data_IF_410400892158
#
_entry.id   IF_410400892158
#
_cell.length_a   1.000
_cell.length_b   1.000
_cell.length_c   1.000
_cell.angle_alpha   90.00
_cell.angle_beta   90.00
_cell.angle_gamma   90.00
#
_symmetry.space_group_name_H-M   'P 1'
#
loop_
_entity.id
_entity.type
_entity.pdbx_description
1 polymer ?
#
# COMPACT_ATOMS: atom_id res chain seq x y z
N UNK A 1 31.05 24.54 -10.47
CA UNK A 1 30.53 24.29 -9.14
C UNK A 1 31.68 25.21 -8.45
N UNK A 2 31.33 25.28 -7.40
CA UNK A 2 32.19 25.83 -5.81
C UNK A 2 32.90 25.05 -5.57
N UNK A 3 34.32 24.72 -5.14
CA UNK A 3 35.31 24.14 -4.37
C UNK A 3 35.14 24.54 -2.93
N UNK A 4 34.52 24.09 -2.14
CA UNK A 4 34.74 24.97 -0.73
C UNK A 4 36.00 24.57 0.15
N UNK A 5 36.22 23.44 -0.18
CA UNK A 5 37.79 22.85 0.35
C UNK A 5 38.65 23.82 0.47
N UNK A 6 38.84 24.93 -0.05
CA UNK A 6 39.86 25.61 -0.23
C UNK A 6 39.21 26.91 1.37
N UNK A 7 38.43 26.88 1.53
CA UNK A 7 37.88 27.88 2.52
C UNK A 7 38.29 26.97 3.97
N UNK A 8 38.06 25.98 4.10
CA UNK A 8 38.84 25.24 5.51
C UNK A 8 40.26 25.77 5.81
N UNK A 9 41.13 25.85 4.27
CA UNK A 9 42.37 26.03 4.34
C UNK A 9 43.16 27.65 4.81
N UNK A 10 41.56 28.18 5.19
CA UNK A 10 41.81 29.81 5.60
C UNK A 10 41.53 30.18 7.01
N UNK A 11 42.32 31.22 7.48
CA UNK A 11 41.68 31.28 9.25
C UNK A 11 39.87 31.53 9.29
N UNK A 12 38.91 31.20 8.33
CA UNK A 12 38.23 31.30 8.32
C UNK A 12 37.42 30.04 8.56
N UNK A 13 38.16 28.53 8.35
CA UNK A 13 38.00 27.14 7.79
C UNK A 13 37.14 26.73 8.83
N UNK A 14 37.04 26.63 10.09
CA UNK A 14 36.73 25.62 10.99
C UNK A 14 35.36 26.05 11.40
N UNK A 15 34.01 26.61 10.59
CA UNK A 15 32.99 26.77 11.31
C UNK A 15 32.21 26.12 10.34
N UNK A 16 30.78 26.08 11.44
CA UNK A 16 29.79 25.23 11.44
C UNK A 16 29.18 25.69 9.76
N UNK A 17 29.25 26.84 9.80
CA UNK A 17 28.64 27.35 8.31
C UNK A 17 29.05 26.24 6.94
N UNK A 18 30.75 26.77 6.95
CA UNK A 18 31.31 26.19 5.83
C UNK A 18 31.32 24.50 5.87
N UNK A 19 31.24 24.15 6.50
CA UNK A 19 30.78 22.32 6.47
C UNK A 19 29.27 22.52 6.23
N UNK A 20 28.36 23.11 6.56
CA UNK A 20 26.76 22.91 6.00
C UNK A 20 27.21 23.77 4.35
N UNK A 21 27.81 24.47 3.87
CA UNK A 21 27.56 24.71 2.84
C UNK A 21 28.47 23.55 1.86
N UNK A 22 29.36 23.07 2.33
CA UNK A 22 30.05 22.09 1.33
C UNK A 22 29.37 20.76 1.50
N UNK A 23 28.61 20.23 2.77
CA UNK A 23 27.60 19.28 2.67
C UNK A 23 26.30 19.67 1.71
N UNK A 24 25.83 20.94 1.33
CA UNK A 24 25.05 21.04 0.65
C UNK A 24 25.70 20.78 -0.93
N UNK A 25 26.69 21.11 -1.68
CA UNK A 25 27.89 21.07 -2.65
C UNK A 25 27.38 19.34 -2.52
N UNK A 26 28.10 18.83 -1.83
CA UNK A 26 27.90 17.08 -1.97
C UNK A 26 26.75 16.95 -2.02
N UNK A 27 25.92 17.13 -1.16
CA UNK A 27 24.30 16.57 -1.99
C UNK A 27 24.11 16.97 -3.48
N UNK A 28 24.23 18.12 -3.89
CA UNK A 28 24.35 18.13 -5.07
C UNK A 28 24.86 17.34 -6.19
N UNK A 29 26.32 16.51 -5.80
CA UNK A 29 26.52 15.62 -6.47
C UNK A 29 26.82 14.51 -6.39
N UNK A 30 25.47 14.42 -5.64
CA UNK A 30 25.06 12.92 -5.19
C UNK A 30 25.87 12.28 -4.46
N UNK A 31 27.13 13.15 -3.43
CA UNK A 31 28.35 11.97 -2.57
C UNK A 31 27.51 12.17 -1.28
N UNK A 32 27.01 11.56 -0.97
CA UNK A 32 25.77 11.65 0.12
C UNK A 32 27.01 11.32 1.70
N UNK A 33 28.04 10.33 1.22
CA UNK A 33 28.93 10.00 2.70
C UNK A 33 29.96 11.35 2.70
N UNK A 34 30.01 12.12 1.65
CA UNK A 34 30.75 13.35 2.28
C UNK A 34 29.95 14.39 2.49
N UNK A 35 28.70 14.24 2.30
CA UNK A 35 27.87 15.16 2.57
C UNK A 35 27.45 14.55 4.16
N UNK A 36 27.04 13.98 4.90
CA UNK A 36 26.80 13.45 5.89
C UNK A 36 28.05 13.54 6.38
N UNK A 37 28.88 13.16 6.52
CA UNK A 37 30.59 13.72 7.50
C UNK A 37 30.81 14.99 7.62
N UNK A 38 30.28 15.70 6.70
CA UNK A 38 30.44 17.55 7.09
C UNK A 38 29.29 17.87 7.84
N UNK A 39 27.72 17.54 7.35
CA UNK A 39 26.68 17.29 8.25
C UNK A 39 27.41 17.33 10.06
N UNK A 40 27.68 16.32 10.06
CA UNK A 40 28.50 15.85 11.42
C UNK A 40 29.19 16.58 12.13
N UNK A 41 30.15 16.95 11.50
CA UNK A 41 31.28 17.73 11.74
C UNK A 41 30.97 19.14 11.96
N UNK A 42 30.06 19.91 11.53
CA UNK A 42 29.41 21.29 11.21
C UNK A 42 28.28 20.94 12.78
N UNK A 43 27.96 19.80 12.96
CA UNK A 43 26.95 19.84 14.05
C UNK A 43 28.01 19.21 15.43
N UNK A 44 28.81 18.89 15.28
CA UNK A 44 29.99 19.11 16.14
C UNK A 44 30.24 20.17 16.73
N UNK A 45 30.79 20.90 15.87
CA UNK A 45 31.13 22.46 16.01
C UNK A 45 30.03 23.29 16.48
N UNK A 46 28.93 23.07 16.00
CA UNK A 46 27.81 24.43 17.00
C UNK A 46 26.21 23.21 16.41
N UNK A 47 25.63 22.49 17.50
CA UNK A 47 24.49 21.54 17.73
C UNK A 47 23.02 22.42 17.42
N UNK A 48 23.40 23.53 17.54
CA UNK A 48 22.13 24.49 17.04
C UNK A 48 22.34 25.02 16.04
N UNK A 49 22.95 24.44 14.65
CA UNK A 49 22.53 25.16 13.46
C UNK A 49 21.64 24.59 12.88
N UNK A 50 20.38 25.34 12.57
CA UNK A 50 19.21 25.01 12.25
C UNK A 50 19.34 24.36 10.96
N UNK A 51 20.23 25.13 9.79
CA UNK A 51 20.30 24.69 8.16
C UNK A 51 21.14 23.62 8.24
N UNK A 52 22.30 22.82 9.16
CA UNK A 52 22.45 22.00 9.12
C UNK A 52 21.26 20.63 9.35
N UNK A 53 20.73 20.92 10.45
CA UNK A 53 19.59 20.08 10.30
C UNK A 53 18.43 20.05 9.21
N UNK A 54 17.97 20.96 8.59
CA UNK A 54 17.47 21.06 7.29
C UNK A 54 18.07 20.55 6.06
N UNK A 55 19.76 20.50 5.76
CA UNK A 55 20.59 19.70 4.68
C UNK A 55 20.12 18.08 5.24
N UNK A 56 20.58 17.99 6.39
CA UNK A 56 20.46 16.54 6.78
C UNK A 56 18.84 16.05 6.48
N UNK A 57 17.88 16.79 6.72
CA UNK A 57 16.75 16.29 6.57
C UNK A 57 16.63 16.76 4.92
N UNK A 58 16.50 17.21 4.05
CA UNK A 58 17.03 17.27 3.09
C UNK A 58 17.27 16.05 1.93
N UNK A 59 18.65 15.61 2.70
CA UNK A 59 19.53 14.28 2.05
C UNK A 59 18.44 13.30 2.55
N UNK A 60 17.72 12.95 3.48
CA UNK A 60 16.58 11.67 4.16
C UNK A 60 15.52 11.75 3.53
N UNK A 61 15.26 13.30 2.93
CA UNK A 61 14.21 12.61 2.10
C UNK A 61 14.26 12.51 1.01
N UNK A 62 15.24 12.59 0.05
CA UNK A 62 15.93 12.15 -0.99
C UNK A 62 16.29 10.46 -0.90
N UNK A 63 16.79 10.17 -0.18
CA UNK A 63 16.71 8.54 0.54
C UNK A 63 15.53 8.15 0.66
N UNK A 64 14.54 8.77 0.96
CA UNK A 64 12.82 7.92 1.35
C UNK A 64 12.88 7.50 2.23
N UNK A 65 13.64 8.13 3.26
CA UNK A 65 13.59 7.81 4.63
C UNK A 65 12.92 9.03 5.52
N UNK A 66 11.45 9.12 4.99
CA UNK A 66 11.00 9.95 5.77
C UNK A 66 10.69 10.25 7.58
N UNK A 67 10.88 9.33 7.93
CA UNK A 67 11.21 9.65 9.71
C UNK A 67 12.32 10.18 10.09
N UNK A 68 13.47 9.93 9.22
CA UNK A 68 14.71 11.00 9.72
C UNK A 68 14.09 12.57 9.24
N UNK A 69 13.93 12.31 7.78
CA UNK A 69 13.62 13.26 7.27
C UNK A 69 12.35 14.04 8.02
N UNK A 70 11.45 13.99 8.93
CA UNK A 70 10.39 14.39 9.39
C UNK A 70 11.58 15.52 10.66
N UNK A 71 12.22 14.00 10.96
CA UNK A 71 12.56 14.25 12.54
C UNK A 71 13.73 16.07 12.19
N UNK A 72 14.69 15.68 11.39
CA UNK A 72 15.58 16.75 11.42
C UNK A 72 14.92 18.19 10.40
N UNK A 73 13.85 18.27 10.06
CA UNK A 73 13.08 19.23 9.65
C UNK A 73 12.46 19.73 11.13
N UNK A 74 11.83 19.04 11.74
CA UNK A 74 11.50 19.56 13.18
C UNK A 74 12.16 20.15 14.04
N UNK A 75 13.54 19.62 14.12
CA UNK A 75 14.60 19.91 14.99
C UNK A 75 15.09 21.45 14.16
N UNK A 76 15.37 21.36 12.75
CA UNK A 76 15.61 22.49 11.96
C UNK A 76 14.62 23.54 12.16
N UNK A 77 12.96 23.39 12.34
CA UNK A 77 12.15 24.69 13.00
C UNK A 77 12.23 24.69 14.51
N UNK A 78 12.21 23.74 15.63
CA UNK A 78 12.28 24.78 16.56
C UNK A 78 13.80 25.12 16.77
N UNK A 79 14.69 25.02 16.10
CA UNK A 79 15.99 25.54 16.40
C UNK A 79 15.76 27.39 15.44
N UNK A 80 15.09 27.18 14.64
CA UNK A 80 14.94 28.56 13.73
C UNK A 80 14.20 29.41 14.96
N UNK A 81 12.71 28.91 15.26
CA UNK A 81 12.17 29.92 16.16
C UNK A 81 12.76 30.52 17.20
N UNK A 82 13.40 29.12 18.09
CA UNK A 82 14.78 29.66 19.18
C UNK A 82 15.31 31.22 18.63
N UNK A 83 15.66 31.06 17.73
CA UNK A 83 16.68 32.68 17.01
C UNK A 83 15.94 33.57 16.35
N UNK A 84 14.63 33.44 16.59
CA UNK A 84 13.64 34.49 16.13
C UNK A 84 13.37 34.41 14.58
N UNK A 85 14.20 33.35 14.22
CA UNK A 85 14.36 33.02 12.43
C UNK A 85 13.12 32.35 12.25
N UNK A 86 11.84 33.34 11.91
CA UNK A 86 10.44 32.37 10.89
C UNK A 86 10.63 32.30 9.60
N UNK A 87 11.91 32.76 9.04
CA UNK A 87 11.23 32.74 7.64
C UNK A 87 10.83 31.50 7.14
N UNK A 88 11.85 30.71 7.45
CA UNK A 88 11.92 28.85 6.93
C UNK A 88 11.34 27.85 7.76
N UNK A 89 10.34 28.78 8.79
CA UNK A 89 9.27 27.84 9.24
C UNK A 89 7.98 27.40 8.24
N UNK A 90 7.54 28.37 7.64
CA UNK A 90 6.54 28.13 6.76
C UNK A 90 7.12 26.54 5.39
N UNK A 91 8.06 26.62 5.15
CA UNK A 91 8.62 25.77 3.99
C UNK A 91 8.97 24.42 4.35
N UNK A 92 9.31 24.46 5.69
CA UNK A 92 9.28 23.42 6.08
C UNK A 92 8.81 22.54 6.73
N UNK A 93 7.64 23.13 7.59
CA UNK A 93 6.12 22.77 7.54
C UNK A 93 5.32 22.14 5.79
N UNK A 94 5.78 22.96 5.39
CA UNK A 94 4.96 22.33 3.86
C UNK A 94 6.01 20.95 3.29
N UNK A 95 7.08 20.82 3.71
CA UNK A 95 7.53 19.63 2.96
C UNK A 95 7.39 18.54 4.39
N UNK A 96 7.22 18.90 5.57
CA UNK A 96 6.63 18.01 6.36
C UNK A 96 5.46 17.01 6.46
N UNK A 97 4.38 18.44 5.88
CA UNK A 97 3.09 18.01 5.41
C UNK A 97 3.14 17.37 4.26
N UNK A 98 3.88 17.38 3.23
CA UNK A 98 3.87 16.42 2.24
C UNK A 98 4.61 14.98 2.62
N UNK A 99 5.46 14.81 2.94
CA UNK A 99 5.92 13.80 3.76
C UNK A 99 4.68 13.08 4.26
N UNK A 100 4.42 14.00 5.35
CA UNK A 100 3.23 12.66 6.09
C UNK A 100 2.16 12.67 5.21
N UNK A 101 1.85 13.16 3.92
CA UNK A 101 0.60 12.74 3.19
C UNK A 101 1.20 11.67 2.17
N UNK A 102 2.57 11.18 1.67
CA UNK A 102 3.18 10.12 1.13
C UNK A 102 3.05 9.61 1.64
N UNK A 103 3.18 8.97 3.17
CA UNK A 103 3.14 8.05 4.31
C UNK A 103 1.57 7.86 4.75
N UNK A 104 0.79 8.92 4.76
CA UNK A 104 -0.87 8.18 4.71
C UNK A 104 -1.47 7.67 3.74
N UNK A 105 -0.97 8.13 2.15
CA UNK A 105 -1.11 7.30 1.18
C UNK A 105 -0.50 5.76 0.88
N UNK A 106 0.91 5.51 1.19
CA UNK A 106 1.30 4.50 1.38
C UNK A 106 0.45 3.73 2.38
N UNK A 107 -0.03 4.08 3.83
CA UNK A 107 -0.37 3.20 4.76
C UNK A 107 -2.14 3.23 3.92
N UNK A 108 -2.83 3.74 3.10
CA UNK A 108 -4.12 3.37 2.79
C UNK A 108 -3.80 2.55 1.58
N UNK A 109 -2.87 2.62 0.65
CA UNK A 109 -2.76 1.09 -0.12
C UNK A 109 -2.81 0.51 0.32
N UNK A 110 -1.88 -0.06 1.39
CA UNK A 110 -1.37 -1.03 2.09
C UNK A 110 -2.78 -2.03 2.90
N UNK A 111 -3.25 -0.76 3.36
CA UNK A 111 -4.88 -0.61 3.70
C UNK A 111 -5.88 -1.57 2.64
N UNK A 112 -6.04 -1.05 1.65
CA UNK A 112 -6.67 -1.94 0.77
C UNK A 112 -6.49 -2.83 0.31
N UNK A 113 -5.18 -3.78 0.51
CA UNK A 113 -5.09 -5.06 0.28
C UNK A 113 -5.70 -5.96 1.82
N UNK A 114 -6.82 -6.96 1.17
CA UNK A 114 -7.90 -7.83 1.87
C UNK A 114 -6.97 -9.13 1.90
N UNK A 115 -6.72 -9.26 2.82
CA UNK A 115 -5.82 -11.06 3.45
C UNK A 115 -6.74 -11.95 4.00
N UNK A 116 -6.67 -12.88 3.17
CA UNK A 116 -7.88 -14.11 2.85
C UNK A 116 -6.75 -14.91 3.49
N UNK A 117 -7.42 -15.84 4.46
CA UNK A 117 -6.51 -17.24 4.65
C UNK A 117 -7.20 -18.13 3.83
N UNK A 118 -6.28 -19.04 3.42
CA UNK A 118 -6.22 -19.96 2.52
C UNK A 118 -7.07 -21.35 3.50
N UNK A 119 -8.21 -21.85 3.69
CA UNK A 119 -8.88 -22.79 4.61
C UNK A 119 -8.38 -24.33 4.09
N UNK A 120 -8.15 -24.75 2.29
CA UNK A 120 -7.86 -25.89 2.14
C UNK A 120 -7.00 -25.55 0.52
N UNK A 121 -7.03 -26.42 -0.12
CA UNK A 121 -6.54 -26.37 -1.93
C UNK A 121 -7.02 -27.67 -2.41
N UNK A 122 -8.05 -27.45 -3.67
CA UNK A 122 -8.32 -28.37 -4.66
C UNK A 122 -7.70 -28.16 -5.89
N UNK A 123 -6.93 -29.07 -5.95
CA UNK A 123 -6.15 -29.25 -7.26
C UNK A 123 -5.00 -28.00 -7.73
N UNK A 124 -4.53 -28.04 -6.24
CA UNK A 124 -3.47 -26.33 -5.97
C UNK A 124 -4.18 -25.23 -5.78
N UNK A 125 -5.55 -25.28 -6.55
CA UNK A 125 -6.43 -23.54 -6.80
C UNK A 125 -6.81 -23.46 -4.78
N UNK A 126 -6.76 -22.34 -4.56
CA UNK A 126 -6.87 -21.76 -2.98
C UNK A 126 -8.88 -21.70 -3.19
N UNK A 127 -8.99 -22.26 -1.89
CA UNK A 127 -10.32 -22.58 -1.36
C UNK A 127 -10.54 -21.57 -0.22
N UNK A 128 -11.26 -20.61 0.09
CA UNK A 128 -12.07 -19.45 0.83
C UNK A 128 -13.01 -19.47 1.40
N UNK A 129 -13.29 -18.99 2.47
CA UNK A 129 -14.53 -18.95 2.71
C UNK A 129 -15.22 -17.79 2.24
N UNK A 130 -16.57 -17.79 2.06
CA UNK A 130 -17.50 -16.66 1.26
C UNK A 130 -18.70 -16.38 2.12
N UNK A 131 -19.11 -15.07 2.41
CA UNK A 131 -20.13 -14.64 3.13
C UNK A 131 -21.70 -14.50 2.18
N UNK A 132 -22.70 -15.07 2.00
CA UNK A 132 -23.46 -14.64 1.04
C UNK A 132 -24.56 -14.29 1.90
N UNK A 133 -25.18 -13.15 1.54
CA UNK A 133 -26.42 -12.33 2.00
C UNK A 133 -26.35 -12.11 3.04
N UNK A 134 -24.66 -11.66 3.89
CA UNK A 134 -24.43 -11.16 5.02
C UNK A 134 -25.02 -12.22 6.16
N UNK A 135 -25.37 -13.64 5.87
CA UNK A 135 -26.15 -14.86 6.46
C UNK A 135 -25.33 -16.33 6.10
N UNK A 136 -25.69 -16.71 5.64
CA UNK A 136 -24.70 -17.87 4.77
C UNK A 136 -23.06 -17.93 4.27
N UNK A 137 -22.44 -18.56 5.14
CA UNK A 137 -20.76 -19.16 5.11
C UNK A 137 -20.80 -20.28 3.85
N UNK A 138 -19.83 -19.88 2.22
CA UNK A 138 -19.58 -21.02 1.77
C UNK A 138 -18.10 -21.28 2.00
N UNK A 139 -17.71 -22.54 1.31
CA UNK A 139 -16.49 -22.31 0.77
C UNK A 139 -16.42 -22.39 -0.44
N UNK A 140 -15.59 -21.77 -1.21
CA UNK A 140 -15.55 -21.62 -2.68
C UNK A 140 -14.20 -22.02 -2.95
N UNK A 141 -13.96 -22.34 -4.24
CA UNK A 141 -12.70 -22.82 -4.74
C UNK A 141 -12.94 -21.04 -5.88
N UNK A 142 -11.16 -20.38 -5.68
CA UNK A 142 -10.95 -19.66 -6.37
C UNK A 142 -10.78 -19.72 -7.65
N UNK A 143 -11.79 -19.12 -8.78
CA UNK A 143 -11.61 -20.05 -9.65
C UNK A 143 -11.84 -18.83 -10.46
N UNK A 144 -10.84 -18.53 -11.55
CA UNK A 144 -10.28 -17.44 -12.33
C UNK A 144 -11.15 -17.31 -13.97
N UNK A 145 -11.32 -19.32 -14.16
CA UNK A 145 -11.75 -19.37 -15.41
C UNK A 145 -13.20 -19.90 -15.22
N UNK A 146 -13.92 -19.57 -13.81
CA UNK A 146 -15.58 -19.30 -13.97
C UNK A 146 -16.06 -17.67 -14.37
N UNK A 147 -16.30 -17.47 -15.60
CA UNK A 147 -17.35 -16.27 -15.66
C UNK A 147 -18.09 -15.65 -14.46
N UNK A 148 -18.74 -16.80 -14.11
CA UNK A 148 -19.80 -16.03 -12.93
C UNK A 148 -19.33 -17.17 -11.38
N UNK A 149 -20.01 -16.57 -10.33
CA UNK A 149 -20.31 -17.35 -9.35
C UNK A 149 -20.90 -18.18 -8.86
N UNK A 150 -20.98 -19.30 -8.74
CA UNK A 150 -21.43 -20.68 -8.87
C UNK A 150 -21.52 -21.19 -7.35
N UNK A 151 -22.60 -21.48 -6.86
CA UNK A 151 -23.14 -21.48 -5.61
C UNK A 151 -23.80 -23.23 -5.69
N UNK A 152 -23.33 -24.03 -4.58
CA UNK A 152 -24.35 -25.40 -4.65
C UNK A 152 -25.66 -25.48 -4.52
N UNK A 153 -26.00 -26.01 -4.36
CA UNK A 153 -27.56 -26.20 -4.34
C UNK A 153 -28.23 -26.09 -2.99
N UNK A 154 -27.31 -26.76 -2.36
CA UNK A 154 -27.79 -26.14 -0.74
C UNK A 154 -28.19 -24.98 -0.09
N UNK A 155 -26.41 -24.40 -0.86
CA UNK A 155 -26.47 -22.79 -0.29
C UNK A 155 -27.58 -22.07 -1.05
N UNK A 156 -27.95 -22.25 -2.15
CA UNK A 156 -29.14 -21.75 -3.21
C UNK A 156 -30.23 -22.17 -2.14
N UNK A 157 -30.44 -22.93 -1.62
CA UNK A 157 -31.89 -23.18 -0.93
C UNK A 157 -31.78 -22.29 0.47
N UNK A 158 -30.85 -22.21 1.37
CA UNK A 158 -30.71 -21.68 2.46
C UNK A 158 -30.53 -19.84 2.50
N UNK A 159 -30.21 -19.77 1.34
CA UNK A 159 -30.58 -18.36 0.90
C UNK A 159 -31.45 -17.72 0.37
N UNK A 160 -32.71 -18.93 0.16
CA UNK A 160 -34.00 -18.71 -0.59
C UNK A 160 -33.55 -17.52 -1.72
N UNK A 161 -32.80 -18.01 -2.83
CA UNK A 161 -32.51 -17.36 -4.09
C UNK A 161 -34.19 -18.06 -5.12
N UNK A 162 -34.51 -16.69 -5.51
CA UNK A 162 -35.22 -16.96 -6.38
C UNK A 162 -34.84 -16.91 -8.51
N UNK A 163 -35.23 -18.07 -8.73
CA UNK A 163 -34.78 -19.05 -9.87
C UNK A 163 -35.77 -17.51 -11.44
N UNK A 164 -34.49 -17.57 -11.93
CA UNK A 164 -34.84 -16.51 -13.26
C UNK A 164 -34.70 -16.56 -14.14
N UNK A 165 -34.21 -17.92 -14.57
CA UNK A 165 -33.49 -18.67 -15.96
C UNK A 165 -32.68 -19.57 -16.06
N UNK A 166 -31.89 -19.77 -16.73
CA UNK A 166 -30.93 -21.13 -17.11
C UNK A 166 -29.89 -20.38 -17.79
N UNK A 167 -28.68 -20.73 -18.05
CA UNK A 167 -27.39 -20.11 -18.97
C UNK A 167 -26.60 -21.42 -19.22
N UNK A 168 -26.54 -20.85 -20.25
CA UNK A 168 -24.98 -21.96 -21.00
C UNK A 168 -23.64 -21.20 -19.61
N UNK A 169 -23.25 -22.33 -18.98
CA UNK A 169 -22.13 -22.43 -18.39
C UNK A 169 -20.96 -23.40 -18.92
N UNK A 170 -19.70 -22.85 -19.40
CA UNK A 170 -18.86 -23.77 -19.89
C UNK A 170 -18.44 -24.46 -18.38
N UNK A 171 -18.08 -25.44 -18.61
CA UNK A 171 -17.60 -26.26 -17.51
C UNK A 171 -15.69 -26.36 -17.56
N UNK A 172 -15.25 -26.91 -16.75
CA UNK A 172 -13.41 -26.84 -17.00
C UNK A 172 -13.35 -27.53 -17.94
N UNK A 173 -14.32 -28.93 -18.22
CA UNK A 173 -13.61 -29.99 -19.35
C UNK A 173 -13.90 -29.77 -20.53
N UNK A 174 -14.79 -28.37 -20.72
CA UNK A 174 -14.87 -27.75 -22.22
C UNK A 174 -16.34 -27.97 -22.49
N UNK A 175 -17.11 -28.55 -21.71
CA UNK A 175 -18.33 -29.05 -22.23
C UNK A 175 -18.98 -27.72 -21.56
N UNK A 176 -20.65 -27.77 -22.61
CA UNK A 176 -21.16 -26.49 -22.04
C UNK A 176 -22.73 -27.05 -21.03
N UNK A 177 -22.90 -26.76 -19.80
CA UNK A 177 -24.06 -27.15 -19.12
C UNK A 177 -25.11 -26.02 -19.23
N UNK A 178 -26.61 -26.26 -19.39
CA UNK A 178 -27.61 -25.35 -18.94
C UNK A 178 -27.82 -25.25 -17.17
N UNK A 179 -27.20 -24.50 -16.37
CA UNK A 179 -27.23 -23.98 -15.19
C UNK A 179 -28.37 -23.11 -14.72
N UNK A 180 -29.21 -23.08 -13.84
CA UNK A 180 -30.44 -22.27 -13.27
C UNK A 180 -29.61 -21.29 -12.68
N UNK A 181 -29.83 -19.87 -12.70
CA UNK A 181 -29.46 -19.11 -12.73
C UNK A 181 -30.42 -18.26 -11.04
N UNK A 182 -29.96 -16.99 -10.53
CA UNK A 182 -30.56 -16.35 -9.79
C UNK A 182 -30.05 -14.92 -8.71
N UNK A 183 -30.16 -14.25 -8.36
CA UNK A 183 -29.39 -13.29 -7.77
C UNK A 183 -29.05 -13.87 -5.94
N UNK A 184 -27.45 -13.27 -5.61
CA UNK A 184 -27.57 -12.58 -4.01
C UNK A 184 -27.31 -11.09 -4.05
N UNK A 185 -27.87 -11.12 -2.64
CA UNK A 185 -28.23 -9.65 -2.71
C UNK A 185 -26.48 -8.98 -1.63
N UNK A 186 -25.60 -10.09 -1.18
CA UNK A 186 -24.56 -10.03 -1.37
C UNK A 186 -23.86 -11.03 -1.25
N UNK A 187 -22.25 -10.75 -1.20
CA UNK A 187 -21.33 -11.84 -1.62
C UNK A 187 -20.23 -10.86 -0.71
N UNK A 188 -19.39 -11.14 0.18
CA UNK A 188 -18.62 -10.98 0.73
C UNK A 188 -16.98 -12.01 1.30
N UNK A 189 -15.62 -11.59 1.30
CA UNK A 189 -15.01 -12.04 1.53
C UNK A 189 -14.23 -10.77 2.58
N UNK A 190 -14.58 -10.88 3.75
CA UNK A 190 -13.52 -9.67 4.96
C UNK A 190 -14.78 -8.55 4.55
N UNK A 191 -13.44 -7.34 4.18
CA UNK A 191 -14.56 -6.55 4.08
C UNK A 191 -14.72 -6.26 2.47
N UNK A 192 -14.57 -7.01 1.59
CA UNK A 192 -14.48 -7.28 0.19
C UNK A 192 -15.95 -7.68 -0.13
N UNK A 193 -17.14 -6.56 -0.51
CA UNK A 193 -18.09 -6.98 -0.52
C UNK A 193 -18.89 -6.56 -1.72
N UNK A 194 -19.48 -7.45 -2.61
CA UNK A 194 -20.30 -6.98 -3.84
C UNK A 194 -21.79 -7.34 -3.66
N UNK A 195 -22.11 -6.51 -4.06
CA UNK A 195 -24.02 -6.46 -4.12
C UNK A 195 -24.80 -6.67 -5.50
N UNK A 196 -25.89 -7.61 -5.13
CA UNK A 196 -26.69 -7.57 -6.35
C UNK A 196 -26.14 -8.49 -7.33
N UNK A 197 -25.46 -9.66 -7.00
CA UNK A 197 -24.56 -10.37 -8.20
C UNK A 197 -26.06 -11.38 -8.32
N UNK A 198 -25.44 -12.17 -9.65
CA UNK A 198 -25.78 -12.65 -10.34
C UNK A 198 -25.12 -14.33 -9.95
N UNK A 199 -25.87 -15.18 -9.64
CA UNK A 199 -25.31 -16.53 -9.25
C UNK A 199 -25.53 -17.43 -10.13
N UNK A 200 -24.67 -18.80 -10.54
CA UNK A 200 -25.42 -19.88 -10.98
C UNK A 200 -25.67 -21.13 -9.98
N UNK A 201 -26.49 -22.01 -9.61
CA UNK A 201 -26.53 -22.80 -9.15
C UNK A 201 -26.20 -24.18 -9.77
N UNK A 202 -25.11 -25.34 -9.26
CA UNK A 202 -24.71 -26.16 -9.31
C UNK A 202 -25.01 -27.21 -8.42
N UNK A 203 -26.07 -28.42 -9.09
CA UNK A 203 -26.90 -29.21 -7.79
C UNK A 203 -26.18 -30.66 -7.65
N UNK A 204 -24.91 -30.45 -7.90
CA UNK A 204 -23.77 -31.60 -7.70
C UNK A 204 -22.84 -31.01 -7.41
N UNK A 205 -22.11 -30.45 -6.50
CA UNK A 205 -21.13 -29.65 -6.06
C UNK A 205 -20.86 -29.24 -4.90
N UNK A 206 -20.05 -30.09 -4.26
CA UNK A 206 -20.21 -29.41 -2.69
C UNK A 206 -19.11 -28.35 -2.07
N UNK A 207 -18.50 -27.94 -3.05
CA UNK A 207 -18.13 -26.44 -3.04
C UNK A 207 -18.28 -25.40 -3.99
N UNK A 208 -18.59 -24.79 -3.88
CA UNK A 208 -18.52 -23.20 -4.96
C UNK A 208 -17.49 -22.89 -5.80
N UNK A 209 -17.57 -22.17 -6.94
CA UNK A 209 -16.98 -21.43 -7.25
C UNK A 209 -16.84 -20.12 -7.45
N UNK A 210 -15.52 -19.41 -7.28
CA UNK A 210 -15.76 -17.87 -7.15
C UNK A 210 -15.40 -17.45 -8.67
N UNK A 211 -16.41 -16.71 -9.26
CA UNK A 211 -15.86 -16.46 -10.71
C UNK A 211 -15.57 -15.24 -11.07
N UNK A 212 -15.42 -14.58 -11.90
CA UNK A 212 -14.95 -13.53 -12.39
C UNK A 212 -16.04 -12.17 -12.42
N UNK A 213 -16.89 -12.41 -12.09
CA UNK A 213 -18.15 -11.08 -12.30
C UNK A 213 -18.51 -10.62 -10.65
N UNK A 214 -17.87 -11.79 -9.89
CA UNK A 214 -17.03 -10.99 -8.37
C UNK A 214 -15.42 -10.37 -8.86
N UNK A 215 -14.63 -11.30 -8.46
CA UNK A 215 -13.19 -11.44 -8.71
C UNK A 215 -12.68 -9.86 -9.08
N UNK A 216 -13.27 -9.83 -10.98
CA UNK A 216 -12.90 -8.68 -11.40
C UNK A 216 -12.43 -7.48 -10.82
N UNK A 217 -13.11 -7.19 -9.46
CA UNK A 217 -13.22 -5.73 -9.14
C UNK A 217 -12.00 -5.63 -8.42
N UNK A 218 -11.04 -6.94 -8.17
CA UNK A 218 -9.85 -6.86 -7.79
C UNK A 218 -8.13 -7.96 -8.37
N UNK A 219 -7.31 -7.23 -8.37
CA UNK A 219 -6.06 -7.93 -8.77
C UNK A 219 -6.29 -9.21 -7.73
N UNK A 220 -5.89 -10.64 -7.76
CA UNK A 220 -5.72 -10.92 -7.26
C UNK A 220 -4.05 -12.34 -7.17
N UNK A 221 -3.37 -11.84 -5.76
CA UNK A 221 -2.58 -12.56 -5.44
C UNK A 221 -2.07 -13.75 -4.62
N UNK A 222 -1.97 -14.84 -5.03
CA UNK A 222 -2.59 -15.82 -4.61
C UNK A 222 -0.50 -16.23 -3.41
N UNK A 223 -0.98 -16.41 -2.29
CA UNK A 223 0.05 -17.11 -1.51
C UNK A 223 -0.09 -18.31 -1.65
N UNK A 224 1.48 -19.11 -0.59
CA UNK A 224 1.04 -20.22 -0.10
C UNK A 224 0.17 -20.20 1.35
N UNK A 225 -0.30 -19.35 2.15
CA UNK A 225 -1.48 -19.68 3.12
C UNK A 225 -2.48 -18.63 2.98
N UNK A 226 -2.33 -17.62 2.12
CA UNK A 226 -3.36 -16.74 2.36
C UNK A 226 -3.76 -15.96 0.62
N UNK A 227 -4.62 -15.54 0.06
CA UNK A 227 -5.17 -14.78 -1.02
C UNK A 227 -4.84 -13.31 -0.60
N UNK A 228 -4.29 -12.45 -1.30
CA UNK A 228 -4.71 -10.49 -1.38
C UNK A 228 -5.02 -10.37 -2.54
N UNK A 229 -6.19 -9.96 -2.25
CA UNK A 229 -7.22 -8.91 -2.75
C UNK A 229 -6.64 -7.58 -2.88
N UNK A 230 -6.23 -7.02 -4.34
CA UNK A 230 -6.05 -5.05 -4.11
C UNK A 230 -7.62 -4.83 -4.80
N UNK A 231 -7.52 -4.22 -4.40
CA UNK A 231 -8.64 -3.15 -4.60
C UNK A 231 -8.33 -2.42 -5.89
N UNK A 232 -9.03 -2.58 -7.47
CA UNK A 232 -8.82 -2.15 -8.68
C UNK A 232 -9.37 -0.77 -8.44
#
# INVERSE_FOLDING_TARGET
MADFSALLETEWGDTSEIYCLRSQAYQQLNDLDSAFQDLANALYINPENSECYRVRGDIYRGLKDWEEAISNYRRAISLSLEQGNQFNYKKLQAKIAEIERKIEREKQEASRIIRVPIKSRHGGTPIIEVLFNDCVTCDMVLDTGAGIVCVPEEIARSLNIVFIGNQPLRVADGSVTNAPIGYVRSVAIQQAKAENLEVAILPRYSTGLLGQNYLWRYDVRILQTEVELYLR
#
